data_IF_794485651001
#
_entry.id   IF_794485651001
#
_cell.length_a   1.000
_cell.length_b   1.000
_cell.length_c   1.000
_cell.angle_alpha   90.00
_cell.angle_beta   90.00
_cell.angle_gamma   90.00
#
_symmetry.space_group_name_H-M   'P 1'
#
loop_
_entity.id
_entity.type
_entity.pdbx_description
1 polymer ?
#
# COMPACT_ATOMS: atom_id res chain seq x y z
N UNK A 1 27.09 -89.83 -17.45
CA UNK A 1 26.36 -88.60 -16.76
C UNK A 1 26.12 -87.63 -16.70
N UNK A 2 25.56 -86.55 -17.35
CA UNK A 2 24.89 -85.18 -16.92
C UNK A 2 24.37 -84.64 -15.81
N UNK A 3 24.95 -83.87 -15.01
CA UNK A 3 24.05 -82.95 -14.21
C UNK A 3 23.46 -81.77 -14.32
N UNK A 4 22.19 -81.72 -14.30
CA UNK A 4 21.61 -80.79 -14.84
C UNK A 4 21.28 -79.38 -14.05
N UNK A 5 21.85 -78.52 -13.93
CA UNK A 5 21.61 -76.94 -13.20
C UNK A 5 20.32 -76.07 -13.86
N UNK A 6 19.62 -76.50 -12.44
CA UNK A 6 18.38 -75.88 -12.86
C UNK A 6 18.30 -74.21 -12.24
N UNK A 7 18.40 -73.36 -13.13
CA UNK A 7 18.34 -72.06 -13.29
C UNK A 7 16.91 -70.86 -12.37
N UNK A 8 17.00 -70.39 -10.98
CA UNK A 8 15.84 -70.24 -10.60
C UNK A 8 16.06 -68.68 -10.74
N UNK A 9 15.34 -67.92 -11.84
CA UNK A 9 15.40 -66.19 -11.90
C UNK A 9 14.40 -65.76 -10.21
N UNK A 10 15.07 -65.07 -9.96
CA UNK A 10 14.24 -64.28 -8.88
C UNK A 10 13.84 -62.91 -9.69
N UNK A 11 12.81 -62.80 -9.22
CA UNK A 11 12.16 -61.70 -9.81
C UNK A 11 12.02 -60.72 -8.29
N UNK A 12 12.80 -59.58 -8.41
CA UNK A 12 12.97 -58.63 -8.03
C UNK A 12 11.49 -57.25 -8.17
N UNK A 13 10.80 -57.24 -7.37
CA UNK A 13 9.59 -56.48 -7.85
C UNK A 13 10.32 -55.20 -7.00
N UNK A 14 10.64 -54.36 -7.84
CA UNK A 14 10.94 -52.74 -7.20
C UNK A 14 9.62 -52.05 -6.74
N UNK A 15 9.22 -51.96 -5.99
CA UNK A 15 8.03 -51.33 -4.91
C UNK A 15 9.15 -49.64 -4.71
N UNK A 16 8.59 -49.10 -6.08
CA UNK A 16 8.58 -47.52 -6.31
C UNK A 16 7.77 -46.96 -5.18
N UNK A 17 8.19 -46.45 -3.58
CA UNK A 17 7.77 -45.88 -3.02
C UNK A 17 7.64 -44.05 -3.61
N UNK A 18 6.57 -43.62 -4.23
CA UNK A 18 6.17 -42.37 -4.71
C UNK A 18 5.81 -41.62 -3.29
N UNK A 19 7.12 -41.48 -3.01
CA UNK A 19 6.69 -39.90 -1.65
C UNK A 19 5.93 -38.93 -1.95
N UNK A 20 4.55 -38.83 -2.40
CA UNK A 20 3.50 -37.68 -1.86
C UNK A 20 4.21 -37.20 -0.82
N UNK A 21 4.89 -35.78 -1.07
CA UNK A 21 4.99 -34.74 -0.34
C UNK A 21 3.51 -34.05 -0.24
N UNK A 22 2.19 -34.34 0.83
CA UNK A 22 1.66 -33.57 0.95
C UNK A 22 2.32 -32.32 1.92
N UNK A 23 2.54 -31.28 1.15
CA UNK A 23 2.89 -29.70 1.51
C UNK A 23 1.32 -29.50 1.97
N UNK A 24 2.05 -29.50 3.87
CA UNK A 24 0.79 -29.11 4.75
C UNK A 24 0.66 -27.12 4.36
N UNK A 25 -0.25 -27.28 3.92
CA UNK A 25 -0.19 -25.05 3.15
C UNK A 25 -0.64 -24.90 4.74
N UNK A 26 0.60 -24.15 5.44
CA UNK A 26 0.11 -23.67 6.48
C UNK A 26 -0.38 -22.18 6.30
N UNK A 27 -1.47 -21.74 7.21
CA UNK A 27 -2.03 -20.30 7.43
C UNK A 27 -1.14 -19.39 7.92
N UNK A 28 -0.85 -17.70 7.15
CA UNK A 28 0.12 -17.01 7.05
C UNK A 28 -0.22 -15.67 7.66
N UNK A 29 0.79 -14.98 7.90
CA UNK A 29 0.00 -13.67 8.15
C UNK A 29 0.06 -12.88 6.66
N UNK A 30 -1.30 -12.03 5.94
CA UNK A 30 -1.37 -10.99 5.27
C UNK A 30 -2.10 -10.20 5.37
N UNK A 31 -0.98 -9.18 4.22
CA UNK A 31 -1.99 -8.04 5.06
C UNK A 31 -3.01 -7.73 4.24
N UNK A 32 -3.74 -7.00 4.95
CA UNK A 32 -5.56 -6.48 4.18
C UNK A 32 -5.81 -5.41 4.45
N UNK A 33 -4.93 -4.63 4.46
CA UNK A 33 -4.58 -3.41 4.29
C UNK A 33 -2.97 -2.61 4.90
N UNK A 34 -2.73 -1.79 4.27
CA UNK A 34 -1.32 -1.01 4.34
C UNK A 34 -1.72 0.28 3.56
N UNK A 35 -0.84 1.52 3.91
CA UNK A 35 -0.17 2.08 3.68
C UNK A 35 1.27 2.84 3.76
N UNK A 36 2.06 3.49 2.91
CA UNK A 36 2.90 3.59 2.93
C UNK A 36 3.84 4.69 3.96
N UNK A 37 4.50 4.48 4.91
CA UNK A 37 4.74 5.46 5.99
C UNK A 37 5.53 6.40 5.49
N UNK A 38 5.29 7.49 6.16
CA UNK A 38 6.37 8.70 5.15
C UNK A 38 6.19 9.73 6.70
N UNK A 39 7.15 10.38 6.50
CA UNK A 39 7.46 11.38 7.67
C UNK A 39 6.60 12.53 6.89
N UNK A 40 5.88 12.87 8.01
CA UNK A 40 4.57 14.19 8.02
C UNK A 40 4.98 15.25 8.00
N UNK A 41 5.17 15.94 6.88
CA UNK A 41 5.36 17.83 6.55
C UNK A 41 4.86 18.38 7.68
N UNK A 42 5.67 19.57 8.34
CA UNK A 42 4.95 19.97 9.39
C UNK A 42 3.38 20.83 9.00
N UNK A 43 3.39 21.39 7.73
CA UNK A 43 1.62 22.04 7.26
C UNK A 43 0.72 20.75 7.07
N UNK A 44 1.15 19.44 7.15
CA UNK A 44 0.10 18.35 7.18
C UNK A 44 -0.16 17.49 8.74
N UNK A 45 0.39 18.43 9.39
CA UNK A 45 0.45 18.33 11.06
C UNK A 45 -1.58 18.80 11.66
N UNK A 46 -1.60 18.71 12.15
CA UNK A 46 -3.00 19.05 12.84
C UNK A 46 -2.86 20.43 13.37
N UNK A 47 -3.66 21.46 13.40
CA UNK A 47 -3.28 22.71 14.45
C UNK A 47 -3.37 22.53 15.63
N UNK A 48 -3.07 23.13 16.28
CA UNK A 48 -2.56 23.21 18.11
C UNK A 48 -4.21 23.15 18.39
N UNK A 49 -4.50 22.53 19.83
CA UNK A 49 -3.27 21.66 20.62
C UNK A 49 -2.67 20.82 20.12
N UNK A 50 -2.94 19.89 19.06
CA UNK A 50 -2.35 18.79 18.50
C UNK A 50 -1.20 18.62 18.01
N UNK A 51 -0.45 19.94 17.72
CA UNK A 51 0.89 20.12 16.99
C UNK A 51 1.86 21.04 17.97
N UNK A 52 1.22 20.91 19.23
CA UNK A 52 1.90 21.60 20.12
C UNK A 52 3.58 21.80 20.15
N UNK A 53 4.42 23.09 20.83
CA UNK A 53 5.58 23.15 20.71
C UNK A 53 6.22 22.27 22.06
N UNK A 54 5.90 21.96 22.99
CA UNK A 54 6.33 20.68 23.73
C UNK A 54 5.75 19.62 23.27
N UNK A 55 5.27 19.15 22.27
CA UNK A 55 5.26 17.64 22.00
C UNK A 55 3.58 17.55 20.69
N UNK A 56 3.89 16.58 19.85
CA UNK A 56 2.49 16.53 18.83
C UNK A 56 1.76 15.12 19.79
N UNK A 57 0.60 15.34 19.31
CA UNK A 57 -0.31 14.24 19.98
C UNK A 57 -0.46 14.22 21.50
N UNK A 58 0.07 15.08 22.07
CA UNK A 58 0.17 15.34 23.55
C UNK A 58 -1.09 15.44 24.29
N UNK A 59 -1.23 14.11 24.80
CA UNK A 59 -2.55 13.73 25.77
C UNK A 59 -4.09 13.66 24.63
N UNK A 60 -3.49 13.24 23.63
CA UNK A 60 -4.42 12.97 22.39
C UNK A 60 -4.77 11.96 21.90
N UNK A 61 -6.05 12.18 21.82
CA UNK A 61 -6.56 10.29 20.96
C UNK A 61 -7.05 10.57 19.26
N UNK A 62 -6.63 9.85 18.63
CA UNK A 62 -6.80 9.87 17.55
C UNK A 62 -7.29 8.43 17.03
N UNK A 63 -8.66 8.89 16.03
CA UNK A 63 -9.54 7.91 15.46
C UNK A 63 -9.53 7.64 14.14
N UNK A 64 -8.94 6.70 13.41
CA UNK A 64 -8.73 6.69 11.96
C UNK A 64 -9.43 5.43 11.43
N UNK A 65 -9.89 5.60 9.74
CA UNK A 65 -10.57 4.31 9.63
C UNK A 65 -10.13 4.23 8.26
N UNK A 66 -10.02 2.84 7.92
CA UNK A 66 -9.14 1.61 7.28
C UNK A 66 -10.05 0.79 5.98
N UNK A 67 -9.71 0.94 5.21
CA UNK A 67 -10.83 -0.01 3.88
C UNK A 67 -10.18 -1.26 3.93
N UNK A 68 -10.57 -2.27 4.51
CA UNK A 68 -10.53 -3.78 4.63
C UNK A 68 -10.27 -4.61 3.24
N UNK A 69 -9.78 -5.22 2.70
CA UNK A 69 -9.30 -5.92 1.41
C UNK A 69 -9.47 -7.09 1.09
N UNK A 70 -9.39 -7.68 2.52
CA UNK A 70 -9.95 -9.59 2.55
C UNK A 70 -10.63 -9.28 3.75
N UNK A 71 -11.38 -10.54 3.48
CA UNK A 71 -12.36 -11.45 5.02
C UNK A 71 -11.49 -11.74 5.58
N UNK A 72 -11.73 -11.39 7.20
CA UNK A 72 -10.72 -12.14 8.06
C UNK A 72 -11.20 -12.31 9.32
N UNK A 73 -11.28 -13.49 10.27
CA UNK A 73 -11.64 -13.72 11.75
C UNK A 73 -10.56 -13.35 12.39
N UNK A 74 -9.06 -13.28 12.38
CA UNK A 74 -8.13 -13.32 13.36
C UNK A 74 -7.14 -11.97 12.80
N UNK A 75 -6.94 -11.00 13.09
CA UNK A 75 -6.01 -9.56 12.83
C UNK A 75 -5.17 -9.08 13.57
N UNK A 76 -4.66 -8.24 13.36
CA UNK A 76 -3.23 -7.68 14.08
C UNK A 76 -2.83 -6.84 13.47
N UNK A 77 -2.62 -5.57 13.88
CA UNK A 77 -2.44 -3.92 14.05
C UNK A 77 -0.85 -3.60 13.70
N UNK A 78 -0.78 -2.90 12.98
CA UNK A 78 1.35 -2.41 12.58
C UNK A 78 1.04 -1.39 13.06
N UNK A 79 1.45 -0.77 13.75
CA UNK A 79 1.88 0.85 14.16
C UNK A 79 3.50 1.02 13.78
N UNK A 80 3.84 2.15 13.17
CA UNK A 80 4.97 2.56 12.66
C UNK A 80 5.76 4.08 13.20
N UNK A 81 7.20 3.91 13.62
CA UNK A 81 7.43 5.41 14.07
C UNK A 81 8.95 5.01 12.87
N UNK A 82 8.57 4.86 12.07
CA UNK A 82 9.80 3.94 11.31
C UNK A 82 10.70 5.81 10.72
N UNK A 83 9.60 6.33 10.61
CA UNK A 83 10.57 8.02 9.98
C UNK A 83 10.18 9.00 11.36
N UNK A 84 9.86 8.80 12.76
CA UNK A 84 9.71 9.74 13.63
C UNK A 84 11.11 10.04 14.52
N UNK A 85 10.98 11.10 14.63
CA UNK A 85 11.99 11.83 15.46
C UNK A 85 12.09 11.55 16.86
N UNK A 86 11.00 11.12 17.39
CA UNK A 86 11.48 10.32 18.89
C UNK A 86 10.68 9.17 19.06
N UNK A 87 10.60 8.49 20.32
CA UNK A 87 10.06 7.15 20.49
C UNK A 87 8.50 7.84 20.70
N UNK A 88 7.61 6.81 20.04
CA UNK A 88 6.26 6.82 20.06
C UNK A 88 5.84 6.33 21.33
N UNK A 89 4.80 6.79 22.38
CA UNK A 89 4.55 6.37 23.67
C UNK A 89 3.02 5.71 23.28
N UNK A 90 2.43 4.38 22.31
CA UNK A 90 1.30 4.08 22.83
C UNK A 90 1.16 4.04 23.92
N UNK A 91 -0.18 4.56 24.49
CA UNK A 91 -1.20 4.54 25.60
C UNK A 91 -1.68 3.29 25.64
N UNK A 92 -2.63 3.87 24.75
CA UNK A 92 -3.61 3.02 24.55
C UNK A 92 -4.37 2.24 22.89
N UNK A 93 -4.56 1.43 23.03
CA UNK A 93 -5.21 1.05 21.36
C UNK A 93 -6.69 0.43 21.15
N UNK A 94 -7.71 0.68 20.40
CA UNK A 94 -8.21 -0.34 19.96
C UNK A 94 -8.80 0.10 19.09
N UNK A 95 -9.78 -1.46 18.27
CA UNK A 95 -10.29 -1.38 17.19
C UNK A 95 -11.71 -1.59 17.40
N UNK A 96 -12.87 -1.09 16.77
CA UNK A 96 -14.15 -1.48 16.41
C UNK A 96 -14.76 -1.49 14.60
N UNK A 97 -15.86 -1.65 14.67
CA UNK A 97 -16.79 -1.41 13.70
C UNK A 97 -16.95 0.36 14.00
N UNK A 98 -16.82 0.98 12.59
CA UNK A 98 -17.65 2.52 12.54
C UNK A 98 -19.25 1.86 12.36
N UNK A 99 -19.92 3.02 13.03
CA UNK A 99 -21.18 3.31 12.46
C UNK A 99 -21.44 3.58 10.72
N UNK A 100 -22.56 2.67 10.58
CA UNK A 100 -22.68 2.26 9.33
C UNK A 100 -21.91 2.08 7.82
N UNK A 101 -20.76 1.62 8.69
CA UNK A 101 -19.56 1.29 7.72
C UNK A 101 -18.74 2.24 7.04
N UNK A 102 -19.49 3.61 7.49
CA UNK A 102 -18.47 4.11 6.89
C UNK A 102 -17.14 4.50 6.91
N UNK A 103 -16.05 4.93 6.26
CA UNK A 103 -15.21 5.76 6.12
C UNK A 103 -15.33 6.86 6.62
N UNK A 104 -14.09 7.57 7.52
CA UNK A 104 -14.25 8.76 8.04
C UNK A 104 -14.96 9.18 9.07
N UNK A 105 -15.59 7.81 9.59
CA UNK A 105 -16.13 7.95 11.06
C UNK A 105 -16.17 8.35 12.24
N UNK A 106 -16.62 8.86 12.67
CA UNK A 106 -16.20 9.56 14.04
C UNK A 106 -17.06 8.76 15.22
N UNK A 107 -17.51 7.90 14.79
CA UNK A 107 -18.26 7.23 15.26
C UNK A 107 -18.16 5.70 15.39
N UNK A 108 -18.47 4.93 16.63
CA UNK A 108 -18.26 3.43 16.73
C UNK A 108 -19.53 2.36 16.99
N UNK A 109 -19.52 1.48 16.46
CA UNK A 109 -20.58 0.42 17.23
C UNK A 109 -19.78 0.07 18.36
N UNK A 110 -19.95 0.58 19.96
CA UNK A 110 -19.08 -0.01 20.92
C UNK A 110 -19.08 -1.22 21.30
N UNK A 111 -20.61 -2.16 20.75
CA UNK A 111 -20.02 -3.16 21.23
C UNK A 111 -19.37 -4.23 20.39
N UNK A 112 -19.04 -3.67 19.45
CA UNK A 112 -17.78 -4.08 18.65
C UNK A 112 -16.48 -3.81 19.33
N UNK A 113 -16.17 -3.07 20.49
CA UNK A 113 -14.78 -2.73 20.60
C UNK A 113 -13.86 -3.34 21.40
N UNK A 114 -12.68 -3.91 20.85
CA UNK A 114 -11.58 -4.64 21.49
C UNK A 114 -10.57 -3.61 21.73
N UNK A 115 -10.17 -3.89 22.73
CA UNK A 115 -8.65 -3.02 23.34
C UNK A 115 -7.26 -3.97 22.53
N UNK A 116 -6.22 -3.08 22.44
CA UNK A 116 -5.34 -3.93 21.30
C UNK A 116 -4.66 -3.96 22.79
N UNK A 117 -3.25 -5.27 22.63
CA UNK A 117 -2.50 -5.54 23.48
C UNK A 117 -1.14 -5.40 22.42
N UNK A 118 0.35 -5.27 23.59
CA UNK A 118 1.36 -5.22 22.55
C UNK A 118 2.17 -6.74 23.38
N UNK A 119 2.74 -7.93 23.25
CA UNK A 119 2.92 -8.48 24.37
C UNK A 119 2.44 -8.76 25.47
N UNK A 120 1.55 -8.83 25.40
CA UNK A 120 0.39 -8.83 26.58
C UNK A 120 0.13 -7.21 27.16
N UNK A 121 0.92 -6.55 27.08
CA UNK A 121 0.66 -4.84 27.69
C UNK A 121 -0.18 -4.20 26.70
N UNK A 122 -0.89 -3.00 27.21
CA UNK A 122 -1.89 -2.37 27.11
C UNK A 122 -1.14 -1.22 26.27
N UNK A 123 0.30 -1.39 26.42
CA UNK A 123 0.43 0.20 26.07
C UNK A 123 2.48 -0.46 25.35
N UNK A 124 2.20 0.49 24.54
CA UNK A 124 4.28 0.27 24.21
C UNK A 124 4.52 1.38 23.45
N UNK A 125 6.38 1.67 24.63
CA UNK A 125 6.70 2.50 23.63
C UNK A 125 7.96 1.91 22.36
N UNK A 126 7.49 2.22 21.18
CA UNK A 126 8.26 2.51 20.34
C UNK A 126 9.63 3.01 19.63
N UNK A 127 10.46 2.46 19.61
CA UNK A 127 11.94 3.11 19.30
C UNK A 127 11.66 3.91 18.37
N UNK A 128 12.19 5.19 18.32
CA UNK A 128 12.36 5.72 17.08
C UNK A 128 13.10 5.01 15.76
N UNK A 129 12.80 4.54 14.31
CA UNK A 129 12.85 3.98 13.13
C UNK A 129 12.24 2.66 13.59
N UNK A 130 11.59 2.59 14.22
CA UNK A 130 10.95 1.09 14.93
C UNK A 130 9.41 0.86 14.63
N UNK A 131 8.87 -0.26 14.15
CA UNK A 131 7.69 -0.31 14.64
C UNK A 131 7.06 -1.70 15.21
N UNK A 132 5.73 -1.46 15.62
CA UNK A 132 5.37 -2.67 16.53
C UNK A 132 4.17 -3.36 15.60
N UNK A 133 3.78 -4.77 16.06
CA UNK A 133 2.60 -5.30 15.58
C UNK A 133 2.19 -5.49 16.94
N UNK A 134 0.79 -5.70 17.19
CA UNK A 134 0.07 -5.76 18.53
C UNK A 134 -0.72 -7.57 18.47
N UNK A 135 -1.17 -8.15 19.40
CA UNK A 135 -1.29 -9.32 19.70
C UNK A 135 -1.91 -9.42 18.84
N UNK A 136 -1.99 -10.91 18.04
CA UNK A 136 -3.35 -11.31 17.95
C UNK A 136 -4.74 -11.38 18.43
N UNK A 137 -5.77 -11.06 17.58
CA UNK A 137 -7.19 -10.70 18.00
C UNK A 137 -8.00 -11.30 16.91
N UNK A 138 -9.10 -12.07 17.73
CA UNK A 138 -10.29 -12.54 16.98
C UNK A 138 -11.57 -11.36 17.08
N UNK A 139 -11.41 -10.84 15.60
CA UNK A 139 -12.10 -9.91 15.20
C UNK A 139 -12.42 -9.91 13.81
N UNK A 140 -13.62 -10.38 13.76
CA UNK A 140 -14.11 -10.57 12.16
C UNK A 140 -14.68 -9.68 11.75
N UNK A 141 -13.68 -9.63 10.62
CA UNK A 141 -13.88 -8.44 9.11
C UNK A 141 -13.77 -8.47 7.92
N UNK A 142 -14.80 -8.13 7.22
CA UNK A 142 -15.05 -8.37 5.64
C UNK A 142 -14.64 -7.60 4.38
N UNK A 143 -13.91 -8.03 3.27
CA UNK A 143 -13.75 -7.53 2.29
C UNK A 143 -14.34 -6.24 2.37
N UNK A 144 -14.09 -5.40 1.40
CA UNK A 144 -15.26 -3.85 1.13
C UNK A 144 -15.71 -3.29 2.26
N UNK A 145 -15.35 -3.68 4.08
CA UNK A 145 -15.85 -3.01 4.79
C UNK A 145 -14.51 -2.39 5.54
N UNK A 146 -15.11 -1.35 6.66
CA UNK A 146 -14.42 0.03 7.08
C UNK A 146 -14.01 -0.71 8.56
N UNK A 147 -12.80 -0.45 9.17
CA UNK A 147 -12.07 -1.11 10.06
C UNK A 147 -11.49 0.14 11.00
N UNK A 148 -12.77 0.68 11.98
CA UNK A 148 -11.79 1.79 12.97
C UNK A 148 -10.71 1.84 13.86
N UNK A 149 -9.50 2.27 13.70
CA UNK A 149 -8.60 2.32 14.72
C UNK A 149 -8.33 3.21 15.74
N UNK A 150 -8.33 3.45 17.19
CA UNK A 150 -8.19 4.59 17.58
C UNK A 150 -7.41 4.44 18.69
N UNK A 151 -5.92 5.23 18.66
CA UNK A 151 -5.19 5.06 19.59
C UNK A 151 -4.94 6.15 20.33
N UNK A 152 -4.45 6.38 21.67
CA UNK A 152 -4.12 7.10 22.31
C UNK A 152 -2.53 7.64 22.93
N UNK A 153 -2.04 9.29 23.16
CA UNK A 153 -1.05 9.07 23.37
C UNK A 153 -0.66 10.05 24.53
N UNK A 154 -0.50 9.96 25.20
CA UNK A 154 -0.77 10.46 26.86
C UNK A 154 0.47 11.12 26.68
N UNK A 155 1.72 11.19 26.63
CA UNK A 155 3.34 11.97 26.32
C UNK A 155 3.40 12.93 24.91
N UNK A 156 2.81 12.12 23.93
CA UNK A 156 2.72 12.38 22.81
C UNK A 156 4.06 12.34 22.04
N UNK A 157 4.65 13.19 20.98
CA UNK A 157 5.82 12.69 20.67
C UNK A 157 6.29 14.05 20.74
N UNK A 158 7.92 13.86 20.76
CA UNK A 158 8.83 15.56 20.72
C UNK A 158 9.22 15.49 19.59
N UNK A 159 9.49 16.91 19.16
CA UNK A 159 9.56 17.59 17.94
C UNK A 159 8.83 17.39 16.75
N UNK A 160 8.55 17.44 15.42
CA UNK A 160 8.17 17.64 14.47
C UNK A 160 8.31 15.88 13.83
N UNK A 161 9.00 15.41 13.78
CA UNK A 161 9.40 14.17 12.94
C UNK A 161 8.55 13.29 13.48
N UNK A 162 6.48 13.20 12.61
CA UNK A 162 5.82 11.77 12.71
C UNK A 162 6.06 11.45 12.05
N UNK A 163 5.54 9.98 11.78
CA UNK A 163 5.70 8.91 10.93
C UNK A 163 4.15 8.83 10.92
N UNK A 164 3.46 9.24 9.30
CA UNK A 164 1.60 8.82 9.09
C UNK A 164 1.77 8.33 7.22
N UNK A 165 1.01 9.17 7.25
CA UNK A 165 0.61 9.02 5.39
C UNK A 165 -0.36 10.23 5.27
N UNK A 166 -0.47 11.75 5.31
CA UNK A 166 -0.84 12.65 4.44
C UNK A 166 -1.99 12.41 3.05
N UNK A 167 -1.47 11.43 2.21
CA UNK A 167 -2.59 11.22 1.30
C UNK A 167 -3.78 10.28 1.55
N UNK A 168 -4.11 10.06 2.38
CA UNK A 168 -5.35 9.15 3.14
C UNK A 168 -6.38 8.78 2.40
N UNK A 169 -7.00 11.00 1.58
CA UNK A 169 -8.19 10.63 1.67
C UNK A 169 -9.10 9.93 2.29
N UNK A 170 -9.10 9.82 3.62
CA UNK A 170 -9.84 9.43 4.81
C UNK A 170 -9.82 10.26 6.04
N UNK A 171 -10.89 11.02 6.31
CA UNK A 171 -10.99 11.35 7.54
C UNK A 171 -10.75 10.84 9.00
N UNK A 172 -9.36 11.17 9.90
CA UNK A 172 -9.25 11.05 11.07
C UNK A 172 -9.38 12.16 11.82
N UNK A 173 -10.32 11.85 13.45
CA UNK A 173 -10.44 12.73 14.19
C UNK A 173 -9.46 12.62 15.53
N UNK A 174 -10.09 13.76 15.89
CA UNK A 174 -8.55 14.08 17.01
C UNK A 174 -9.17 14.86 18.00
N UNK A 175 -8.96 13.97 19.05
CA UNK A 175 -9.57 14.47 20.37
C UNK A 175 -8.26 14.89 21.77
N UNK A 176 -9.07 15.58 22.72
CA UNK A 176 -8.09 15.96 23.83
C UNK A 176 -8.06 14.69 24.47
N UNK A 177 -7.82 13.53 25.39
CA UNK A 177 -8.21 12.93 26.47
C UNK A 177 -7.82 11.31 26.68
N UNK A 178 -7.76 10.43 27.36
CA UNK A 178 -7.85 9.42 26.56
C UNK A 178 -9.30 8.49 26.26
N UNK A 179 -10.01 8.95 25.41
CA UNK A 179 -11.26 8.51 24.65
C UNK A 179 -10.75 7.30 23.57
N UNK A 180 -10.27 6.04 23.84
CA UNK A 180 -10.36 5.16 22.99
C UNK A 180 -11.71 4.54 23.12
N UNK A 181 -12.23 4.28 23.92
CA UNK A 181 -13.58 3.55 24.03
C UNK A 181 -14.64 4.56 23.56
N UNK A 182 -14.58 6.16 23.69
CA UNK A 182 -15.19 7.04 23.46
C UNK A 182 -16.90 6.02 22.10
N UNK A 183 -18.00 6.21 22.44
CA UNK A 183 -18.71 5.89 21.35
C UNK A 183 -18.73 7.02 19.62
N UNK A 184 -17.93 7.99 20.53
CA UNK A 184 -18.30 8.71 19.38
C UNK A 184 -17.39 10.35 19.27
N UNK A 185 -16.13 10.94 18.54
CA UNK A 185 -15.51 11.55 18.88
C UNK A 185 -15.83 12.83 18.33
N UNK A 186 -17.06 13.09 17.98
CA UNK A 186 -17.19 14.34 17.34
C UNK A 186 -17.74 15.56 18.27
N UNK A 187 -17.46 16.77 18.18
CA UNK A 187 -17.33 17.97 19.07
C UNK A 187 -18.54 17.86 20.49
N UNK A 188 -19.67 17.53 19.90
CA UNK A 188 -21.04 17.19 20.29
C UNK A 188 -20.94 16.54 21.83
N UNK A 189 -20.08 15.08 21.29
CA UNK A 189 -19.90 13.71 22.62
C UNK A 189 -18.86 14.43 23.54
N UNK A 190 -17.77 14.96 22.81
CA UNK A 190 -16.69 15.22 23.52
C UNK A 190 -16.36 16.20 23.96
N UNK A 191 -16.85 16.84 23.85
CA UNK A 191 -16.73 18.55 23.79
C UNK A 191 -15.97 19.72 23.03
N UNK A 192 -15.42 20.89 23.52
CA UNK A 192 -14.84 21.14 22.58
C UNK A 192 -13.41 21.18 21.66
N UNK A 193 -12.78 20.78 21.87
CA UNK A 193 -11.30 20.46 21.33
C UNK A 193 -11.16 19.05 20.44
N UNK A 194 -12.35 19.23 19.40
CA UNK A 194 -12.28 18.12 17.69
C UNK A 194 -11.57 18.84 17.18
N UNK A 195 -10.57 17.84 16.27
CA UNK A 195 -10.40 18.49 15.06
C UNK A 195 -10.49 17.11 14.19
N UNK A 196 -10.93 17.18 12.56
CA UNK A 196 -10.84 16.38 11.48
C UNK A 196 -10.16 16.80 10.92
N UNK A 197 -9.37 15.63 10.38
CA UNK A 197 -7.98 15.96 8.92
C UNK A 197 -8.11 14.65 7.98
N UNK A 198 -7.94 14.93 7.05
CA UNK A 198 -8.20 13.82 6.06
C UNK A 198 -6.78 13.09 5.66
N UNK A 199 -6.00 12.37 6.94
CA UNK A 199 -4.81 11.95 6.74
C UNK A 199 -4.36 10.81 7.87
N UNK A 200 -3.79 10.05 8.04
CA UNK A 200 -3.39 8.92 8.75
C UNK A 200 -2.37 8.87 9.92
N UNK A 201 -1.80 8.51 10.72
CA UNK A 201 -1.13 9.15 11.47
C UNK A 201 -1.01 7.72 12.25
N UNK A 202 0.57 7.30 12.56
CA UNK A 202 1.13 6.10 13.13
C UNK A 202 0.86 4.54 12.65
N UNK A 203 -0.83 4.40 12.07
CA UNK A 203 -0.55 3.51 11.76
C UNK A 203 -0.36 3.02 10.05
N UNK A 204 0.36 1.71 9.90
CA UNK A 204 1.21 1.27 8.68
C UNK A 204 0.38 -0.18 7.79
N UNK A 205 -0.52 -1.26 8.91
CA UNK A 205 -0.79 -1.97 7.96
C UNK A 205 -2.21 -2.69 9.08
N UNK A 206 -2.88 -3.46 8.64
CA UNK A 206 -3.81 -4.30 8.79
C UNK A 206 -3.49 -5.51 8.94
N UNK A 207 -2.74 -7.14 9.44
CA UNK A 207 -2.91 -8.11 8.89
C UNK A 207 -3.47 -9.13 9.33
N UNK A 208 -4.31 -10.04 8.55
CA UNK A 208 -4.72 -11.32 9.06
C UNK A 208 -4.12 -12.56 8.90
N UNK A 209 -4.28 -13.58 9.50
CA UNK A 209 -4.11 -14.79 9.81
C UNK A 209 -5.05 -15.92 8.68
N UNK A 210 -4.07 -15.95 7.43
CA UNK A 210 -5.02 -16.87 6.58
C UNK A 210 -4.35 -17.80 6.19
N UNK A 211 -4.97 -18.62 5.63
CA UNK A 211 -5.30 -19.81 4.69
C UNK A 211 -3.42 -19.44 3.38
N UNK A 212 -3.17 -20.45 3.01
CA UNK A 212 -1.31 -20.08 2.35
C UNK A 212 -1.92 -19.46 0.59
N UNK A 213 -3.06 -19.98 0.25
CA UNK A 213 -3.64 -19.33 -1.07
C UNK A 213 -4.30 -17.47 -1.15
N UNK A 214 -3.86 -16.92 0.20
CA UNK A 214 -4.49 -15.78 0.43
C UNK A 214 -3.13 -15.22 0.18
N UNK A 215 -3.15 -13.87 -0.76
CA UNK A 215 -1.84 -13.22 -0.85
C UNK A 215 -2.00 -11.52 -1.05
N UNK A 216 -0.92 -10.66 -1.41
CA UNK A 216 -0.95 -9.53 -1.14
C UNK A 216 -0.40 -9.10 -2.43
N UNK A 217 -1.11 -8.35 -3.54
CA UNK A 217 -0.31 -6.82 -4.38
C UNK A 217 0.04 -5.90 -3.45
N UNK A 218 1.03 -5.78 -3.48
CA UNK A 218 1.97 -4.63 -3.45
C UNK A 218 2.17 -3.22 -4.55
N UNK A 219 1.27 -2.16 -4.41
CA UNK A 219 1.20 -1.17 -5.74
C UNK A 219 2.68 -0.50 -4.86
N UNK A 220 3.25 -0.05 -5.53
CA UNK A 220 3.89 0.75 -5.24
C UNK A 220 3.93 1.87 -6.19
N UNK A 221 4.04 3.45 -5.80
CA UNK A 221 3.61 4.83 -6.57
C UNK A 221 3.42 5.84 -6.09
N UNK A 222 3.16 6.70 -6.38
CA UNK A 222 3.19 8.10 -6.10
C UNK A 222 1.49 8.40 -5.95
N UNK A 223 1.43 10.08 -6.07
CA UNK A 223 0.01 10.85 -5.98
C UNK A 223 -1.21 9.98 -6.63
N UNK A 224 -1.05 9.78 -8.00
CA UNK A 224 -1.35 9.05 -8.81
C UNK A 224 -2.20 7.64 -8.36
N UNK A 225 -1.39 7.15 -7.62
CA UNK A 225 -1.75 5.53 -7.39
C UNK A 225 -2.22 5.85 -5.83
N UNK A 226 -1.91 6.74 -4.91
CA UNK A 226 -2.16 7.21 -3.67
C UNK A 226 -3.62 7.91 -3.61
N UNK A 227 -3.70 8.36 -4.94
CA UNK A 227 -5.10 8.74 -5.22
C UNK A 227 -5.49 10.16 -4.87
N UNK A 228 -4.71 11.15 -5.38
CA UNK A 228 -5.57 12.42 -5.89
C UNK A 228 -6.06 12.70 -6.61
N UNK A 229 -7.22 13.86 -6.44
CA UNK A 229 -8.11 13.58 -7.43
C UNK A 229 -9.45 12.59 -6.78
N UNK A 230 -9.05 11.50 -6.11
CA UNK A 230 -10.54 10.82 -5.87
C UNK A 230 -11.47 11.47 -4.80
N UNK A 231 -12.24 10.81 -4.07
CA UNK A 231 -13.40 11.55 -3.39
C UNK A 231 -13.11 10.66 -1.94
N UNK A 232 -12.93 12.30 -1.22
CA UNK A 232 -12.88 11.70 0.23
C UNK A 232 -13.89 10.82 0.64
N UNK A 233 -13.05 9.91 1.60
CA UNK A 233 -13.75 9.02 2.18
C UNK A 233 -14.61 7.83 1.38
N UNK A 234 -14.32 7.86 0.34
CA UNK A 234 -15.05 6.66 -1.17
C UNK A 234 -14.15 5.34 -1.16
N UNK A 235 -12.99 5.84 -1.04
CA UNK A 235 -12.31 4.66 -1.62
C UNK A 235 -12.20 4.10 -2.84
N UNK A 236 -12.40 5.11 -3.83
CA UNK A 236 -12.35 4.93 -5.05
C UNK A 236 -11.71 5.53 -6.48
N UNK A 237 -10.03 5.39 -5.71
CA UNK A 237 -8.79 5.14 -6.36
C UNK A 237 -8.51 3.67 -7.12
N UNK A 238 -8.20 3.86 -8.09
CA UNK A 238 -7.29 2.98 -8.80
C UNK A 238 -7.21 1.20 -8.46
N UNK A 239 -6.27 1.30 -7.00
CA UNK A 239 -6.21 0.27 -6.38
C UNK A 239 -7.80 -0.10 -5.70
N UNK A 240 -8.65 0.73 -5.28
CA UNK A 240 -9.61 0.02 -4.76
C UNK A 240 -10.55 -0.32 -5.74
N UNK A 241 -10.88 -0.14 -6.55
CA UNK A 241 -11.18 -0.25 -8.21
C UNK A 241 -10.76 -1.54 -8.26
N UNK A 242 -9.82 -1.74 -8.43
CA UNK A 242 -8.58 -3.28 -9.11
C UNK A 242 -9.47 -4.21 -7.80
N UNK A 243 -9.49 -3.71 -6.56
CA UNK A 243 -9.85 -4.85 -5.40
C UNK A 243 -11.32 -5.33 -5.65
N UNK A 244 -12.35 -4.67 -6.32
CA UNK A 244 -13.57 -4.39 -5.94
C UNK A 244 -13.63 -5.77 -7.79
N UNK A 245 -12.54 -5.55 -8.43
CA UNK A 245 -12.47 -6.49 -10.00
C UNK A 245 -12.09 -7.74 -9.18
N UNK A 246 -10.71 -7.78 -8.78
CA UNK A 246 -10.36 -9.14 -8.09
C UNK A 246 -11.46 -10.12 -6.99
N UNK A 247 -12.23 -8.89 -6.24
CA UNK A 247 -13.05 -9.92 -5.67
C UNK A 247 -14.41 -10.13 -6.10
N UNK A 248 -14.91 -9.79 -7.20
CA UNK A 248 -16.06 -10.53 -8.58
C UNK A 248 -15.29 -11.37 -8.90
N UNK A 249 -14.28 -11.86 -9.06
CA UNK A 249 -13.66 -13.59 -9.83
C UNK A 249 -13.17 -14.08 -8.87
N UNK A 250 -13.99 -15.33 -8.63
CA UNK A 250 -13.69 -16.65 -7.68
C UNK A 250 -12.58 -17.26 -7.43
N UNK A 251 -11.77 -17.30 -8.22
CA UNK A 251 -10.43 -17.34 -8.57
C UNK A 251 -8.98 -16.12 -7.84
N UNK A 252 -9.55 -15.31 -7.78
CA UNK A 252 -8.59 -13.53 -7.54
C UNK A 252 -8.91 -13.33 -6.09
N UNK A 253 -10.42 -13.49 -5.47
CA UNK A 253 -10.61 -13.36 -4.25
C UNK A 253 -10.23 -13.17 -3.35
N UNK A 254 -9.05 -14.41 -3.42
CA UNK A 254 -7.89 -14.26 -1.93
C UNK A 254 -6.40 -13.55 -2.24
N UNK A 255 -6.68 -12.25 -3.23
CA UNK A 255 -5.60 -11.70 -3.72
C UNK A 255 -6.34 -10.37 -2.80
N UNK A 256 -5.39 -9.56 -1.49
CA UNK A 256 -5.43 -8.39 -1.13
C UNK A 256 -4.97 -7.11 -2.16
N UNK A 257 -4.79 -6.11 -1.61
CA UNK A 257 -3.99 -4.64 -2.27
C UNK A 257 -3.58 -3.71 -1.47
N UNK A 258 -2.53 -4.20 -1.35
CA UNK A 258 -1.62 -2.87 -0.64
C UNK A 258 -0.88 -1.72 -0.95
N UNK A 259 -2.02 -0.31 -0.90
CA UNK A 259 -1.35 0.67 -1.63
C UNK A 259 -0.36 1.00 -0.72
N UNK A 260 0.88 0.70 -1.16
CA UNK A 260 2.37 1.54 -0.44
C UNK A 260 2.83 2.79 -1.69
N UNK A 261 1.78 3.75 -2.21
CA UNK A 261 2.04 5.04 -2.95
C UNK A 261 2.42 6.27 -2.06
N UNK A 262 2.62 7.03 -2.51
CA UNK A 262 2.40 8.30 -1.33
C UNK A 262 2.76 9.76 -2.52
N UNK A 263 2.03 10.71 -1.86
CA UNK A 263 2.05 11.85 -3.08
C UNK A 263 3.12 12.53 -3.09
N UNK A 264 3.57 12.52 -4.36
CA UNK A 264 4.61 13.37 -4.85
C UNK A 264 6.05 12.33 -4.87
N UNK A 265 5.95 11.34 -4.31
CA UNK A 265 6.87 10.53 -4.32
C UNK A 265 7.87 10.48 -5.68
N UNK A 266 9.12 9.73 -5.60
CA UNK A 266 9.81 9.72 -6.35
C UNK A 266 10.74 8.53 -6.21
N UNK A 267 11.12 7.98 -7.64
CA UNK A 267 12.24 6.57 -7.88
C UNK A 267 13.45 6.87 -7.25
N UNK A 268 14.26 8.23 -7.43
CA UNK A 268 15.47 8.33 -7.52
C UNK A 268 15.91 9.64 -6.42
N UNK A 269 14.70 10.14 -5.35
CA UNK A 269 15.59 10.94 -4.56
C UNK A 269 14.23 10.87 -3.19
N UNK A 270 15.11 11.24 -2.18
CA UNK A 270 14.12 11.77 -0.97
C UNK A 270 13.20 12.95 -0.95
N UNK A 271 12.16 13.08 -0.93
CA UNK A 271 11.44 14.37 -0.70
C UNK A 271 10.09 14.25 0.10
N UNK A 272 8.74 14.04 -0.93
CA UNK A 272 7.56 13.45 -0.19
C UNK A 272 7.70 11.98 0.27
N UNK A 273 8.23 11.66 1.34
CA UNK A 273 8.73 10.03 1.69
C UNK A 273 9.84 10.03 0.93
N UNK A 274 10.50 8.89 1.74
CA UNK A 274 11.70 8.43 1.06
C UNK A 274 10.89 7.60 -0.47
N UNK A 275 12.81 7.65 -0.98
CA UNK A 275 12.41 7.59 -2.51
C UNK A 275 12.18 6.05 -2.95
N UNK A 276 11.30 5.36 -3.28
CA UNK A 276 10.89 3.99 -4.05
C UNK A 276 12.01 3.05 -4.01
N UNK A 277 13.08 3.34 -5.10
CA UNK A 277 13.96 2.64 -4.64
C UNK A 277 15.09 1.81 -3.58
N UNK A 278 14.84 3.09 -2.34
CA UNK A 278 15.37 3.00 -1.16
C UNK A 278 14.40 2.03 -0.24
N UNK A 279 13.07 2.28 -0.77
CA UNK A 279 11.68 2.00 0.70
C UNK A 279 11.50 0.82 0.20
N UNK A 280 11.76 -0.04 -1.09
CA UNK A 280 11.36 -1.30 -1.34
C UNK A 280 11.43 -2.39 -0.49
N UNK A 281 12.41 -2.91 -0.07
CA UNK A 281 12.24 -3.79 1.27
C UNK A 281 11.52 -3.34 2.31
N UNK A 282 11.17 -2.28 3.07
CA UNK A 282 10.33 -1.65 4.00
C UNK A 282 9.10 -2.06 3.40
N UNK A 283 8.54 -1.44 2.37
CA UNK A 283 7.50 -0.91 1.91
C UNK A 283 6.57 -2.44 1.25
N UNK A 284 7.90 -3.32 0.52
CA UNK A 284 7.31 -4.38 -0.19
C UNK A 284 7.71 -5.68 0.05
N UNK A 285 8.86 -6.09 0.54
CA UNK A 285 9.82 -7.22 0.18
C UNK A 285 9.43 -7.48 1.93
N UNK A 286 9.30 -6.73 2.89
CA UNK A 286 8.70 -7.34 4.04
C UNK A 286 7.49 -7.18 4.83
N UNK A 287 6.39 -6.84 3.66
CA UNK A 287 4.97 -7.28 3.79
C UNK A 287 4.47 -8.97 3.92
N UNK A 288 3.50 -9.38 5.05
CA UNK A 288 3.50 -10.72 4.71
C UNK A 288 2.57 -11.19 3.60
N UNK A 289 2.61 -11.88 3.02
CA UNK A 289 1.38 -12.48 1.91
C UNK A 289 2.00 -11.79 0.19
N UNK A 290 2.70 -10.68 0.55
CA UNK A 290 3.36 -10.49 -1.10
C UNK A 290 3.85 -11.37 -2.25
N UNK A 291 3.02 -11.46 -3.00
CA UNK A 291 3.35 -12.23 -4.09
C UNK A 291 3.24 -11.89 -5.01
N UNK A 292 2.91 -10.25 -5.78
CA UNK A 292 2.82 -9.51 -6.97
C UNK A 292 3.06 -8.25 -6.28
N UNK A 293 3.78 -7.47 -7.40
CA UNK A 293 4.29 -6.12 -6.93
C UNK A 293 4.61 -5.13 -8.30
N UNK A 294 3.30 -4.07 -8.31
CA UNK A 294 3.57 -3.39 -9.29
C UNK A 294 3.82 -2.42 -8.99
N UNK A 295 4.82 -1.52 -10.10
CA UNK A 295 5.69 -0.49 -10.31
C UNK A 295 4.95 0.64 -10.97
N UNK A 296 4.83 1.83 -10.62
CA UNK A 296 3.80 2.78 -10.94
C UNK A 296 4.26 4.18 -9.93
N UNK A 297 5.25 4.36 -10.78
CA UNK A 297 6.23 5.97 -10.66
C UNK A 297 6.71 6.29 -11.52
N UNK A 298 7.47 7.36 -11.15
CA UNK A 298 8.11 8.05 -12.27
C UNK A 298 8.14 9.39 -12.71
N UNK A 299 7.21 9.79 -12.62
CA UNK A 299 6.54 10.99 -12.89
C UNK A 299 6.56 11.96 -12.12
N UNK A 300 7.01 11.69 -10.99
CA UNK A 300 7.70 13.20 -10.00
C UNK A 300 9.27 13.57 -10.17
N UNK A 301 9.90 12.20 -10.58
CA UNK A 301 11.14 12.14 -11.32
C UNK A 301 11.64 13.37 -12.82
N UNK A 302 10.54 12.79 -13.15
CA UNK A 302 10.77 13.22 -14.78
C UNK A 302 10.22 14.88 -14.27
N UNK A 303 9.14 15.05 -13.89
CA UNK A 303 8.25 16.08 -13.68
C UNK A 303 9.86 17.63 -13.30
N UNK A 304 10.18 17.05 -11.72
CA UNK A 304 10.40 17.32 -10.82
C UNK A 304 11.85 17.97 -11.46
N UNK A 305 12.65 17.21 -12.23
CA UNK A 305 14.26 17.70 -12.91
C UNK A 305 13.87 19.06 -13.79
N UNK A 306 15.09 19.38 -13.91
CA UNK A 306 15.50 20.51 -15.20
C UNK A 306 14.76 20.08 -16.62
N UNK A 307 14.23 21.04 -17.05
CA UNK A 307 13.70 20.57 -18.54
C UNK A 307 14.49 20.36 -19.98
N UNK A 308 16.07 20.64 -19.52
CA UNK A 308 16.69 20.37 -20.34
C UNK A 308 17.29 19.24 -20.89
N UNK A 309 16.95 18.80 -22.02
CA UNK A 309 16.89 17.63 -22.50
C UNK A 309 18.22 16.71 -22.56
N UNK A 310 19.20 17.11 -22.11
CA UNK A 310 20.43 16.25 -21.03
C UNK A 310 20.42 16.26 -19.43
N UNK A 311 19.08 16.85 -18.93
CA UNK A 311 19.37 16.62 -17.56
C UNK A 311 17.89 15.31 -17.77
N UNK A 312 16.82 16.12 -18.91
CA UNK A 312 16.42 14.70 -18.72
C UNK A 312 16.55 13.40 -19.34
N UNK A 313 17.57 13.21 -20.39
CA UNK A 313 18.24 11.98 -20.77
C UNK A 313 18.54 10.98 -19.31
N UNK A 314 19.68 12.03 -18.60
CA UNK A 314 20.19 11.84 -17.04
C UNK A 314 19.05 11.16 -16.51
N UNK A 315 18.09 11.52 -15.80
CA UNK A 315 17.13 11.62 -14.94
C UNK A 315 15.99 9.78 -15.53
N UNK A 316 16.28 9.81 -16.94
CA UNK A 316 15.26 8.68 -17.30
C UNK A 316 16.58 7.75 -17.42
N UNK A 317 17.82 8.00 -17.65
CA UNK A 317 18.85 6.48 -17.85
C UNK A 317 19.16 6.00 -16.20
N UNK A 318 18.90 7.15 -15.57
CA UNK A 318 18.59 6.31 -13.94
C UNK A 318 17.29 5.79 -13.82
N UNK A 319 16.41 6.20 -13.82
CA UNK A 319 14.99 5.67 -13.58
C UNK A 319 15.13 4.56 -14.46
N UNK A 320 15.18 4.41 -15.64
CA UNK A 320 15.16 2.82 -16.10
C UNK A 320 16.24 1.68 -15.14
N UNK A 321 17.36 2.27 -15.05
CA UNK A 321 18.54 1.40 -14.12
C UNK A 321 17.57 0.97 -12.60
N UNK A 322 17.15 1.98 -12.40
CA UNK A 322 16.25 2.29 -10.81
C UNK A 322 15.33 0.72 -10.98
N UNK A 323 14.67 0.89 -11.87
CA UNK A 323 13.52 0.14 -12.04
C UNK A 323 14.15 -1.64 -12.53
N UNK A 324 15.22 -1.72 -13.19
CA UNK A 324 15.97 -3.08 -13.08
C UNK A 324 16.43 -3.35 -11.70
N UNK A 325 17.32 -2.53 -10.92
CA UNK A 325 17.60 -2.76 -9.58
C UNK A 325 16.25 -3.38 -9.07
N UNK A 326 15.13 -2.69 -8.87
CA UNK A 326 14.10 -3.22 -7.93
C UNK A 326 13.01 -4.58 -8.29
N UNK A 327 13.51 -4.55 -9.96
CA UNK A 327 13.18 -5.96 -10.25
C UNK A 327 13.44 -6.90 -9.93
N UNK A 328 14.83 -6.80 -9.67
CA UNK A 328 16.07 -7.74 -9.41
C UNK A 328 15.61 -8.04 -8.12
N UNK A 329 15.38 -7.64 -7.21
CA UNK A 329 15.55 -7.42 -5.55
C UNK A 329 13.64 -8.20 -5.47
N UNK A 330 12.57 -7.92 -6.18
CA UNK A 330 11.38 -8.47 -6.46
C UNK A 330 11.95 -9.89 -6.41
N UNK A 331 12.15 -10.33 -7.89
CA UNK A 331 12.30 -11.71 -8.38
C UNK A 331 13.14 -12.32 -7.55
N UNK A 332 13.95 -11.75 -6.77
CA UNK A 332 15.08 -12.56 -5.20
C UNK A 332 14.40 -12.85 -4.25
N UNK A 333 13.26 -12.29 -4.08
CA UNK A 333 12.20 -12.74 -3.04
C UNK A 333 10.87 -13.38 -3.68
N UNK A 334 11.30 -13.64 -4.73
CA UNK A 334 9.98 -14.54 -5.19
C UNK A 334 8.74 -13.55 -6.05
N UNK A 335 8.79 -12.44 -5.87
CA UNK A 335 7.76 -11.62 -6.12
C UNK A 335 7.55 -11.40 -7.79
N UNK A 336 6.21 -11.78 -8.36
CA UNK A 336 6.12 -11.21 -10.01
C UNK A 336 6.25 -9.50 -9.69
N UNK A 337 6.82 -9.00 -10.24
CA UNK A 337 7.40 -7.54 -10.76
C UNK A 337 6.64 -7.24 -11.96
N UNK A 338 5.20 -6.58 -11.76
CA UNK A 338 4.38 -5.63 -13.07
C UNK A 338 5.00 -4.52 -13.03
N UNK A 339 5.30 -3.93 -13.90
CA UNK A 339 5.45 -2.20 -14.64
C UNK A 339 4.30 -2.04 -15.05
N UNK A 340 3.84 -0.34 -15.14
CA UNK A 340 2.96 0.36 -15.35
C UNK A 340 3.91 1.40 -15.96
N UNK A 341 2.83 1.93 -17.31
CA UNK A 341 3.53 3.43 -18.37
C UNK A 341 3.23 4.31 -17.47
N UNK A 342 3.87 5.57 -17.22
CA UNK A 342 3.67 6.79 -16.99
C UNK A 342 2.53 7.60 -17.67
N UNK A 343 1.32 8.23 -17.49
CA UNK A 343 0.50 8.79 -17.64
C UNK A 343 0.91 10.06 -18.19
N UNK A 344 0.30 10.86 -18.92
CA UNK A 344 0.30 12.40 -19.18
C UNK A 344 0.22 12.73 -18.48
N UNK A 345 1.17 13.73 -18.64
CA UNK A 345 1.27 15.02 -17.39
C UNK A 345 1.27 16.20 -17.94
N UNK A 346 0.80 16.60 -19.53
CA UNK A 346 1.21 18.19 -19.88
C UNK A 346 -0.63 18.62 -19.88
N UNK A 347 -0.57 20.08 -20.11
CA UNK A 347 -1.97 20.52 -20.34
C UNK A 347 -1.73 22.10 -20.29
N UNK A 348 -2.98 22.33 -19.90
CA UNK A 348 -3.14 24.44 -19.47
C UNK A 348 -2.61 24.29 -17.94
N UNK A 349 -1.69 25.18 -17.91
CA UNK A 349 -1.31 25.61 -16.36
C UNK A 349 -0.38 24.52 -15.69
N UNK A 350 -0.28 23.32 -16.52
CA UNK A 350 0.29 21.99 -15.62
C UNK A 350 2.06 22.36 -16.05
N UNK A 351 2.81 22.53 -14.89
CA UNK A 351 4.15 23.08 -15.11
C UNK A 351 4.75 21.85 -15.48
N UNK A 352 4.68 20.50 -15.26
CA UNK A 352 5.55 19.72 -16.02
C UNK A 352 5.48 18.91 -17.42
N UNK A 353 4.47 19.96 -18.05
CA UNK A 353 4.09 19.72 -19.37
C UNK A 353 5.20 20.68 -20.31
N UNK A 354 6.99 19.71 -20.57
CA UNK A 354 7.78 20.86 -21.50
C UNK A 354 7.82 19.14 -22.39
N UNK A 355 8.22 20.00 -24.00
CA UNK A 355 8.37 18.99 -24.91
C UNK A 355 9.41 18.25 -24.33
N UNK A 356 10.52 18.72 -23.45
CA UNK A 356 11.53 17.68 -23.32
C UNK A 356 11.29 16.67 -22.08
N UNK A 357 10.47 16.73 -21.19
CA UNK A 357 9.78 15.81 -20.33
C UNK A 357 9.03 15.10 -21.23
N UNK A 358 8.23 15.32 -22.01
CA UNK A 358 7.08 14.66 -22.30
C UNK A 358 8.05 13.53 -23.39
N UNK A 359 9.13 14.02 -24.16
CA UNK A 359 10.15 13.02 -24.86
C UNK A 359 10.91 11.77 -24.14
N UNK A 360 11.00 12.39 -22.94
CA UNK A 360 11.42 11.52 -22.30
C UNK A 360 10.37 10.45 -21.37
N UNK A 361 9.51 11.13 -21.10
CA UNK A 361 8.02 9.94 -20.52
C UNK A 361 7.74 8.83 -21.57
N UNK A 362 7.81 9.61 -23.17
CA UNK A 362 7.86 8.33 -24.03
C UNK A 362 8.91 7.39 -24.35
N UNK A 363 9.81 7.87 -23.98
CA UNK A 363 11.56 7.15 -24.38
C UNK A 363 11.35 5.93 -22.57
N UNK A 364 11.24 6.52 -21.32
CA UNK A 364 11.01 5.87 -20.60
C UNK A 364 9.78 4.49 -20.71
N UNK A 365 8.61 5.19 -21.55
CA UNK A 365 7.66 4.13 -21.70
C UNK A 365 7.86 2.95 -22.49
N UNK A 366 8.43 3.65 -23.33
CA UNK A 366 8.80 2.75 -24.11
C UNK A 366 9.82 1.64 -23.84
N UNK A 367 10.89 2.10 -22.37
CA UNK A 367 11.71 0.81 -22.38
C UNK A 367 10.59 0.30 -21.57
N UNK A 368 9.59 0.85 -20.72
CA UNK A 368 8.83 -0.20 -19.42
C UNK A 368 8.16 -1.50 -20.86
N UNK A 369 7.03 -0.94 -21.94
CA UNK A 369 6.69 -2.08 -23.14
C UNK A 369 7.49 -2.61 -23.76
N UNK A 370 8.62 -2.73 -23.81
CA UNK A 370 9.48 -3.57 -24.30
C UNK A 370 10.75 -4.36 -24.11
N UNK A 371 11.46 -3.45 -22.79
CA UNK A 371 12.53 -3.89 -22.68
C UNK A 371 12.53 -5.97 -22.02
N UNK A 372 11.08 -5.88 -21.71
CA UNK A 372 10.57 -7.70 -21.38
C UNK A 372 11.66 -7.64 -19.45
N UNK A 373 11.73 -6.74 -19.32
CA UNK A 373 11.99 -6.78 -17.56
C UNK A 373 11.42 -6.98 -16.32
N UNK A 374 10.12 -6.18 -16.91
CA UNK A 374 9.12 -6.43 -16.05
C UNK A 374 8.33 -7.97 -16.70
N UNK A 375 7.94 -8.86 -15.68
CA UNK A 375 6.66 -9.88 -15.67
C UNK A 375 5.82 -9.98 -16.65
N UNK A 376 5.19 -8.29 -16.38
CA UNK A 376 3.92 -8.00 -17.62
C UNK A 376 4.11 -6.74 -17.70
N UNK A 377 3.17 -5.76 -18.10
CA UNK A 377 2.85 -4.54 -18.29
C UNK A 377 1.94 -4.21 -18.24
N UNK A 378 1.32 -2.88 -17.67
CA UNK A 378 -0.11 -2.50 -17.47
C UNK A 378 0.29 -1.11 -18.32
N UNK A 379 -0.60 -1.06 -19.44
CA UNK A 379 -0.22 0.41 -20.06
C UNK A 379 -1.57 1.39 -19.75
N UNK A 380 -0.72 2.48 -18.55
CA UNK A 380 -1.84 3.01 -18.29
C UNK A 380 -2.01 3.95 -19.19
N UNK A 381 -1.22 4.43 -19.34
CA UNK A 381 -0.70 5.57 -20.50
C UNK A 381 -1.67 5.80 -21.94
N UNK A 382 -1.86 4.44 -22.14
CA UNK A 382 -2.67 4.35 -23.72
C UNK A 382 -4.15 4.58 -23.45
N UNK A 383 -4.67 3.86 -21.90
CA UNK A 383 -5.91 4.21 -21.48
C UNK A 383 -6.70 5.45 -21.16
N UNK A 384 -5.68 6.34 -20.69
CA UNK A 384 -5.69 7.68 -20.35
C UNK A 384 -5.43 8.74 -21.12
N UNK A 385 -4.73 8.66 -21.98
CA UNK A 385 -4.40 9.82 -22.55
C UNK A 385 -5.40 10.11 -23.87
N UNK A 386 -5.27 11.37 -24.13
CA UNK A 386 -6.53 11.92 -25.35
C UNK A 386 -6.11 11.29 -26.79
N UNK A 387 -6.75 10.29 -27.60
CA UNK A 387 -6.68 10.12 -28.18
C UNK A 387 -6.36 10.82 -29.37
N UNK A 388 -6.44 12.25 -29.13
CA UNK A 388 -6.19 13.03 -30.70
C UNK A 388 -4.62 13.90 -29.62
N UNK A 389 -4.27 14.15 -28.79
CA UNK A 389 -3.08 14.41 -27.82
C UNK A 389 -2.68 13.68 -27.13
N UNK A 390 -1.90 12.76 -27.46
CA UNK A 390 -1.17 12.03 -26.30
C UNK A 390 -0.40 12.14 -25.42
N UNK A 391 0.03 13.48 -25.53
CA UNK A 391 0.45 13.86 -24.63
C UNK A 391 -0.42 14.89 -23.18
N UNK A 392 -1.79 14.94 -23.40
CA UNK A 392 -2.62 14.82 -22.13
C UNK A 392 -3.69 13.59 -21.49
N UNK A 393 -3.74 14.23 -20.57
CA UNK A 393 -4.78 13.00 -20.69
C UNK A 393 -6.53 13.56 -20.95
N UNK A 394 -7.22 12.21 -21.03
CA UNK A 394 -8.80 12.53 -21.46
C UNK A 394 -9.27 13.65 -20.27
N UNK A 395 -9.98 14.49 -21.16
CA UNK A 395 -10.50 15.61 -20.21
C UNK A 395 -11.31 15.23 -19.52
N UNK A 396 -12.23 14.21 -19.32
CA UNK A 396 -13.36 13.50 -18.96
C UNK A 396 -12.90 12.60 -17.48
N UNK A 397 -11.15 12.09 -17.81
CA UNK A 397 -10.93 11.66 -16.57
C UNK A 397 -9.97 12.86 -16.06
N UNK A 398 -9.53 13.85 -16.15
CA UNK A 398 -8.72 14.84 -15.70
C UNK A 398 -9.51 15.57 -14.15
N UNK A 399 -8.74 15.77 -12.95
CA UNK A 399 -9.22 16.08 -11.91
C UNK A 399 -9.11 17.63 -12.26
N UNK A 400 -8.81 18.60 -13.10
CA UNK A 400 -8.41 19.67 -12.91
C UNK A 400 -6.84 20.14 -13.33
N UNK A 401 -6.04 19.14 -12.88
CA UNK A 401 -4.92 19.77 -12.90
C UNK A 401 -3.88 19.03 -14.38
N UNK A 402 -4.43 18.71 -15.02
CA UNK A 402 -3.85 17.74 -15.90
C UNK A 402 -2.63 16.50 -15.91
N UNK A 403 -2.18 16.29 -14.58
CA UNK A 403 -1.91 15.14 -14.07
C UNK A 403 -2.36 13.86 -13.15
N UNK A 404 -3.43 14.66 -12.31
CA UNK A 404 -3.92 13.63 -11.49
C UNK A 404 -5.45 13.40 -12.35
N UNK A 405 -5.54 12.08 -11.88
CA UNK A 405 -7.11 11.45 -12.59
C UNK A 405 -8.46 11.97 -11.42
N UNK A 406 -9.25 11.45 -11.90
CA UNK A 406 -10.74 11.76 -10.77
C UNK A 406 -11.02 10.11 -11.29
N UNK A 407 -12.24 10.04 -10.62
CA UNK A 407 -12.62 8.22 -10.23
C UNK A 407 -13.26 8.10 -11.18
N UNK A 408 -13.71 8.47 -12.32
CA UNK A 408 -13.79 7.90 -13.70
C UNK A 408 -12.76 7.18 -14.25
N UNK A 409 -11.22 8.33 -14.47
CA UNK A 409 -10.26 7.96 -14.81
C UNK A 409 -9.56 6.54 -14.14
N UNK A 410 -9.52 6.58 -12.48
CA UNK A 410 -9.29 5.99 -11.72
C UNK A 410 -10.26 4.30 -12.11
N UNK A 411 -10.88 4.48 -12.35
CA UNK A 411 -12.05 3.51 -12.69
C UNK A 411 -11.41 2.82 -14.03
N UNK A 412 -11.08 3.47 -15.01
CA UNK A 412 -10.58 2.84 -16.34
C UNK A 412 -9.12 2.37 -16.24
N UNK A 413 -8.55 3.20 -15.53
CA UNK A 413 -7.01 2.57 -14.85
C UNK A 413 -7.21 1.20 -14.12
N UNK A 414 -7.87 0.64 -13.00
CA UNK A 414 -8.60 -0.22 -12.50
C UNK A 414 -8.79 -1.29 -13.52
N UNK A 415 -9.08 -1.31 -14.74
CA UNK A 415 -10.28 -1.90 -16.02
C UNK A 415 -9.12 -2.33 -16.73
N UNK A 416 -7.94 -1.61 -17.03
CA UNK A 416 -6.92 -1.91 -17.60
C UNK A 416 -5.93 -2.74 -17.32
N UNK A 417 -5.85 -3.67 -15.96
CA UNK A 417 -5.61 -3.98 -15.31
C UNK A 417 -5.52 -5.58 -15.89
N UNK A 418 -5.27 -6.65 -16.55
CA UNK A 418 -5.79 -7.68 -17.02
C UNK A 418 -5.60 -8.78 -15.66
N UNK A 419 -6.92 -9.36 -15.00
CA UNK A 419 -6.48 -10.10 -14.50
C UNK A 419 -6.12 -11.31 -14.72
N UNK A 420 -5.56 -11.71 -15.22
CA UNK A 420 -5.22 -13.19 -15.82
C UNK A 420 -3.72 -13.03 -15.68
N UNK A 421 -3.01 -12.03 -15.44
CA UNK A 421 -1.93 -11.83 -14.75
C UNK A 421 -1.47 -12.48 -13.10
N UNK A 422 -2.53 -12.43 -12.65
CA UNK A 422 -2.20 -13.26 -11.44
C UNK A 422 -2.49 -14.10 -11.28
N UNK A 423 -3.51 -15.13 -12.35
CA UNK A 423 -2.84 -16.67 -12.36
C UNK A 423 -2.29 -16.89 -13.30
N UNK A 424 -1.60 -16.11 -14.36
CA UNK A 424 0.28 -16.28 -14.80
C UNK A 424 0.70 -16.66 -14.03
N UNK A 425 0.97 -15.44 -13.25
CA UNK A 425 2.24 -15.38 -12.02
C UNK A 425 1.97 -16.21 -10.37
N UNK A 426 0.66 -17.10 -10.12
CA UNK A 426 0.14 -17.80 -8.79
C UNK A 426 1.35 -17.73 -8.18
N UNK A 427 2.42 -18.54 -8.99
CA UNK A 427 3.64 -18.99 -8.16
C UNK A 427 4.54 -17.86 -7.75
N UNK A 428 4.27 -16.60 -8.22
CA UNK A 428 5.11 -15.55 -8.14
C UNK A 428 6.07 -15.86 -9.38
N UNK A 429 7.29 -15.26 -9.35
CA UNK A 429 8.31 -14.67 -10.18
C UNK A 429 9.04 -16.44 -10.59
N UNK A 430 9.62 -17.01 -11.82
CA UNK A 430 10.27 -17.94 -11.60
C UNK A 430 11.28 -18.06 -12.71
N UNK A 431 11.64 -16.51 -12.91
CA UNK A 431 12.85 -15.59 -13.36
C UNK A 431 14.03 -15.97 -12.84
N UNK A 432 14.92 -17.17 -12.93
CA UNK A 432 16.20 -16.83 -13.14
C UNK A 432 16.65 -15.67 -13.67
N UNK A 433 17.17 -14.51 -12.92
CA UNK A 433 17.90 -12.95 -13.84
C UNK A 433 19.27 -12.96 -14.01
#
# INVERSE_FOLDING_TARGET
>A
MPSTFGLRRLLGLVLSATCVTIATCHDHWVDIWACMPQQVEPYNLPNPPYNGTDGVFQNTTIRQTVYITQDASTIRLQFSNALGASDLPITAATVALPVNDAAGASAIRTETLQHLTFSGSPSFQVPNGALVVSDPIHFPVKAQSVLTITVYLAAGQSGFGITGHPGSRTTSWLSQGNLVAAADLNSTAVGTNVQSIDKWFLISAVQAWLPAEYVSLAVVGDSITDGRGSTTNHNDRWPDQLLARLRSNPLLRGISVANMAAGGNRVLADGLGPNALGRVERDVLAHPGARYALVYEGVNDIGTAASERAAQAAVGDRLIAAYEQIVARLHAAGLAAFGATITPMSGPGQVYGTPEREAERQRVNKWIRTSGRFDAVVDFDAVVRDPKNDTMLRAEYNSGDWLHLNPAGYKAMAEAVDLRLFLWFAGGSSAMV
#
